data_IF_874674517569
#
_entry.id   IF_874674517569
#
_cell.length_a   1.000
_cell.length_b   1.000
_cell.length_c   1.000
_cell.angle_alpha   90.00
_cell.angle_beta   90.00
_cell.angle_gamma   90.00
#
_symmetry.space_group_name_H-M   'P 1'
#
loop_
_entity.id
_entity.type
_entity.pdbx_description
1 polymer ?
#
# COMPACT_ATOMS: atom_id res chain seq x y z
N UNK A 1 16.32 -6.40 -1.14
CA UNK A 1 16.94 -5.78 0.02
C UNK A 1 18.74 -5.51 -0.29
N UNK A 2 18.81 -7.14 0.16
CA UNK A 2 20.49 -7.69 0.18
C UNK A 2 21.66 -7.17 -0.58
N UNK A 3 20.82 -7.14 -1.84
CA UNK A 3 21.49 -7.30 -3.28
C UNK A 3 22.25 -5.68 -3.61
N UNK A 4 21.30 -4.90 -2.72
CA UNK A 4 21.26 -3.74 -3.43
C UNK A 4 21.94 -2.87 -1.76
N UNK A 5 22.05 -3.58 -0.83
CA UNK A 5 22.95 -2.97 0.64
C UNK A 5 21.79 -2.40 0.97
N UNK A 6 20.78 -2.72 1.53
CA UNK A 6 19.40 -1.93 2.39
C UNK A 6 19.30 -2.86 3.41
N UNK A 7 19.14 -2.43 4.66
CA UNK A 7 19.06 -2.91 5.99
C UNK A 7 17.63 -2.59 6.19
N UNK A 8 17.03 -3.32 6.80
CA UNK A 8 15.78 -3.52 7.98
C UNK A 8 16.28 -3.85 8.96
N UNK A 9 15.51 -3.07 9.79
CA UNK A 9 15.64 -3.71 11.46
C UNK A 9 14.25 -3.61 12.60
N UNK A 10 13.90 -4.67 13.55
CA UNK A 10 12.87 -5.01 13.81
C UNK A 10 12.69 -3.24 14.96
N UNK A 11 11.33 -3.32 14.91
CA UNK A 11 10.67 -1.78 15.45
C UNK A 11 10.57 -2.39 16.85
N UNK A 12 10.66 -1.23 17.46
CA UNK A 12 10.43 -1.43 19.17
C UNK A 12 9.02 -0.79 19.21
N UNK A 13 8.37 -1.20 20.12
CA UNK A 13 7.12 -0.91 20.82
C UNK A 13 6.61 -0.95 20.30
N UNK A 14 4.70 -0.95 20.50
CA UNK A 14 3.29 -1.39 20.56
C UNK A 14 2.87 -1.32 19.11
N UNK A 15 2.61 -2.18 18.39
CA UNK A 15 1.85 -1.84 16.97
C UNK A 15 0.35 -1.70 17.12
N UNK A 16 -0.27 -1.64 18.22
CA UNK A 16 -1.67 -1.92 18.16
C UNK A 16 -2.16 -1.04 19.62
N UNK A 17 -1.76 0.28 19.49
CA UNK A 17 -2.70 1.04 20.49
C UNK A 17 -3.30 1.85 20.05
N UNK A 18 -4.74 1.94 20.45
CA UNK A 18 -5.72 2.81 20.33
C UNK A 18 -6.07 3.99 20.68
N UNK A 19 -6.04 4.84 20.42
CA UNK A 19 -6.86 6.18 20.94
C UNK A 19 -8.52 6.48 20.37
N UNK A 20 -8.84 6.61 21.44
CA UNK A 20 -10.84 6.76 20.68
C UNK A 20 -10.96 7.54 22.53
N UNK A 21 -12.37 8.37 21.62
CA UNK A 21 -12.88 8.95 22.90
C UNK A 21 -11.72 9.43 24.17
N UNK A 22 -10.86 10.42 23.82
CA UNK A 22 -10.21 10.68 24.98
C UNK A 22 -9.35 9.50 25.83
N UNK A 23 -9.17 8.36 25.33
CA UNK A 23 -8.86 7.08 25.82
C UNK A 23 -7.46 6.31 25.00
N UNK A 24 -6.37 6.49 25.51
CA UNK A 24 -5.02 5.93 24.93
C UNK A 24 -5.04 4.39 25.53
N UNK A 25 -5.32 3.39 24.85
CA UNK A 25 -4.88 1.99 25.14
C UNK A 25 -3.73 1.41 23.94
N UNK A 26 -2.60 0.88 24.69
CA UNK A 26 -1.73 1.11 24.72
C UNK A 26 -0.70 -0.12 25.32
N UNK A 27 -1.31 -0.64 25.98
CA UNK A 27 -1.07 -2.47 26.71
C UNK A 27 -2.10 -3.38 26.95
N UNK A 28 -1.56 -4.70 27.18
CA UNK A 28 -2.63 -5.36 27.69
C UNK A 28 -3.02 -6.23 26.20
N UNK A 29 -3.58 -7.27 25.95
CA UNK A 29 -4.32 -7.94 24.35
C UNK A 29 -5.46 -7.01 23.98
N UNK A 30 -5.06 -6.74 22.65
CA UNK A 30 -6.25 -5.91 21.90
C UNK A 30 -7.58 -6.65 22.18
N UNK A 31 -7.43 -7.71 21.99
CA UNK A 31 -8.82 -9.09 22.04
C UNK A 31 -9.50 -7.73 23.14
N UNK A 32 -8.86 -7.37 24.33
CA UNK A 32 -10.09 -7.01 25.56
C UNK A 32 -10.24 -5.36 25.46
N UNK A 33 -9.50 -4.57 24.46
CA UNK A 33 -9.95 -2.94 24.26
C UNK A 33 -11.30 -2.70 24.29
N UNK A 34 -12.14 -3.46 23.60
CA UNK A 34 -13.41 -2.86 23.38
C UNK A 34 -14.27 -3.33 25.26
N UNK A 35 -13.69 -3.67 26.58
CA UNK A 35 -14.24 -3.56 27.34
C UNK A 35 -13.36 -2.65 28.01
N UNK A 36 -12.77 -1.86 27.73
CA UNK A 36 -11.51 -1.23 28.78
C UNK A 36 -12.38 0.25 27.76
N UNK A 37 -12.85 0.39 26.78
CA UNK A 37 -13.54 2.03 26.01
C UNK A 37 -14.41 1.87 26.53
N UNK A 38 -14.79 3.51 26.50
CA UNK A 38 -16.08 3.86 27.01
C UNK A 38 -16.71 3.72 25.70
N UNK A 39 -17.36 2.37 25.48
CA UNK A 39 -18.51 2.92 24.59
C UNK A 39 -20.18 1.24 25.04
N UNK A 40 -20.78 1.55 23.79
CA UNK A 40 -22.24 1.31 24.85
C UNK A 40 -22.02 -0.25 24.90
N UNK A 41 -22.78 -0.83 25.78
CA UNK A 41 -22.59 -3.13 25.73
C UNK A 41 -23.73 -3.31 24.73
N UNK A 42 -24.26 -2.45 23.71
CA UNK A 42 -24.90 -2.35 22.54
C UNK A 42 -23.06 -2.92 21.53
N UNK A 43 -22.63 -2.15 21.41
CA UNK A 43 -21.40 -2.10 20.77
C UNK A 43 -20.03 -3.00 20.93
N UNK A 44 -20.17 -3.48 22.09
CA UNK A 44 -19.64 -4.21 22.46
C UNK A 44 -20.10 -5.77 22.01
N UNK A 45 -20.89 -5.91 22.23
CA UNK A 45 -21.67 -7.11 21.47
C UNK A 45 -21.45 -7.17 20.03
N UNK A 46 -21.56 -6.18 19.58
CA UNK A 46 -21.62 -6.01 18.21
C UNK A 46 -19.67 -6.33 17.42
N UNK A 47 -19.26 -5.69 18.15
CA UNK A 47 -17.92 -6.22 18.45
C UNK A 47 -17.04 -7.31 18.46
N UNK A 48 -17.77 -8.11 19.41
CA UNK A 48 -17.60 -9.67 19.85
C UNK A 48 -18.14 -10.51 18.66
N UNK A 49 -19.28 -10.06 18.48
CA UNK A 49 -19.94 -11.34 17.29
C UNK A 49 -19.09 -10.92 15.91
N UNK A 50 -19.10 -9.28 15.29
CA UNK A 50 -18.02 -9.19 13.96
C UNK A 50 -16.91 -9.88 14.02
N UNK A 51 -15.95 -9.85 15.60
CA UNK A 51 -14.57 -10.08 15.78
C UNK A 51 -14.48 -11.77 15.19
N UNK A 52 -15.49 -12.47 16.17
CA UNK A 52 -15.68 -13.82 15.75
C UNK A 52 -15.53 -14.29 14.12
N UNK A 53 -16.51 -13.61 13.48
CA UNK A 53 -16.44 -13.52 12.38
C UNK A 53 -15.44 -13.46 11.44
N UNK A 54 -15.24 -12.14 11.34
CA UNK A 54 -13.55 -11.33 10.85
C UNK A 54 -12.48 -12.77 11.11
N UNK A 55 -12.12 -13.39 12.68
CA UNK A 55 -11.05 -14.59 13.18
C UNK A 55 -11.39 -15.51 11.79
N UNK A 56 -12.45 -15.96 12.34
CA UNK A 56 -13.00 -17.46 11.45
C UNK A 56 -12.24 -16.66 10.02
N UNK A 57 -12.60 -15.82 9.66
CA UNK A 57 -12.37 -15.85 7.99
C UNK A 57 -10.66 -15.61 8.05
N UNK A 58 -9.72 -14.74 8.55
CA UNK A 58 -8.65 -14.67 8.34
C UNK A 58 -8.16 -15.89 9.00
N UNK A 59 -8.43 -16.59 9.59
CA UNK A 59 -7.84 -18.21 9.95
C UNK A 59 -7.96 -19.05 8.21
N UNK A 60 -9.16 -18.67 7.80
CA UNK A 60 -9.72 -19.07 6.50
C UNK A 60 -8.86 -18.30 5.40
N UNK A 61 -8.12 -17.24 4.95
CA UNK A 61 -7.76 -16.34 4.35
C UNK A 61 -6.05 -16.74 4.52
N UNK A 62 -5.59 -17.12 5.54
CA UNK A 62 -4.07 -17.46 5.66
C UNK A 62 -3.73 -18.90 5.46
N UNK A 63 -4.61 -19.66 4.84
CA UNK A 63 -4.55 -20.93 4.29
C UNK A 63 -4.67 -20.66 2.94
N UNK A 64 -5.55 -20.29 2.40
CA UNK A 64 -5.32 -19.35 1.06
C UNK A 64 -4.57 -18.38 0.54
N UNK A 65 -3.94 -17.39 1.09
CA UNK A 65 -2.83 -16.69 1.06
C UNK A 65 -1.56 -17.30 1.31
N UNK A 66 -1.32 -18.99 1.86
CA UNK A 66 -0.20 -19.76 2.25
C UNK A 66 0.29 -20.06 0.83
N UNK A 67 1.61 -19.95 0.31
CA UNK A 67 2.28 -20.37 -1.03
C UNK A 67 2.38 -21.95 -1.05
N UNK A 68 1.82 -23.02 -2.13
CA UNK A 68 2.12 -24.05 -2.37
C UNK A 68 2.80 -24.31 -3.24
N UNK A 69 3.80 -25.31 -2.88
CA UNK A 69 5.00 -25.86 -3.78
C UNK A 69 5.01 -25.77 -5.42
N UNK A 70 5.03 -25.24 -6.10
CA UNK A 70 5.50 -25.32 -7.43
C UNK A 70 4.41 -24.62 -7.88
N UNK A 71 4.19 -23.79 -7.49
CA UNK A 71 2.52 -22.70 -7.21
C UNK A 71 3.00 -21.41 -8.23
N UNK A 72 2.72 -21.53 -9.58
CA UNK A 72 2.72 -20.10 -10.06
C UNK A 72 2.28 -19.07 -9.41
N UNK A 73 2.79 -17.69 -9.43
CA UNK A 73 2.64 -16.39 -8.59
C UNK A 73 1.25 -15.81 -9.32
N UNK A 74 0.84 -16.09 -10.76
CA UNK A 74 -0.08 -15.55 -10.98
C UNK A 74 -1.61 -16.28 -10.68
N UNK A 75 -1.28 -17.60 -10.41
CA UNK A 75 -2.02 -18.78 -9.96
C UNK A 75 -2.36 -18.53 -8.43
N UNK A 76 -1.47 -18.01 -7.27
CA UNK A 76 -1.46 -17.35 -5.98
C UNK A 76 -2.09 -16.93 -6.12
N UNK A 77 -2.10 -15.32 -6.64
CA UNK A 77 -2.50 -14.29 -6.69
C UNK A 77 -3.96 -14.67 -6.75
N UNK A 78 -4.39 -14.83 -8.29
CA UNK A 78 -5.83 -15.24 -8.41
C UNK A 78 -6.91 -15.73 -7.20
N UNK A 79 -6.49 -17.14 -6.24
CA UNK A 79 -6.36 -17.90 -5.83
C UNK A 79 -7.19 -16.93 -4.24
N UNK A 80 -6.00 -16.13 -4.01
CA UNK A 80 -6.21 -14.71 -3.24
C UNK A 80 -7.52 -13.92 -3.47
N UNK A 81 -7.38 -13.23 -4.94
CA UNK A 81 -8.06 -12.39 -5.26
C UNK A 81 -10.24 -13.57 -5.26
N UNK A 82 -10.18 -14.54 -5.22
CA UNK A 82 -11.53 -15.68 -5.48
C UNK A 82 -11.56 -15.55 -4.16
N UNK A 83 -11.13 -15.03 -3.14
CA UNK A 83 -11.68 -15.44 -2.02
C UNK A 83 -12.63 -14.31 -1.49
N UNK A 84 -13.91 -14.91 -1.19
CA UNK A 84 -14.85 -13.99 -0.86
C UNK A 84 -15.27 -12.43 -1.56
N UNK A 85 -14.84 -12.74 -3.06
CA UNK A 85 -14.73 -11.80 -3.82
C UNK A 85 -15.84 -11.10 -4.26
N UNK A 86 -17.37 -11.43 -4.11
CA UNK A 86 -18.26 -11.48 -4.58
C UNK A 86 -19.15 -10.03 -3.79
N UNK A 87 -18.52 -10.24 -2.29
CA UNK A 87 -19.49 -8.83 -1.29
C UNK A 87 -18.26 -7.96 -0.75
N UNK A 88 -18.94 -6.62 -0.04
CA UNK A 88 -18.34 -6.20 0.33
C UNK A 88 -17.99 -6.54 1.79
N UNK A 89 -16.93 -5.52 2.40
CA UNK A 89 -16.34 -5.67 4.38
C UNK A 89 -17.56 -5.62 4.57
N UNK A 90 -18.66 -4.46 4.69
CA UNK A 90 -19.45 -4.15 5.26
C UNK A 90 -20.89 -5.19 5.29
N UNK A 91 -21.18 -5.58 4.15
CA UNK A 91 -22.11 -6.92 3.34
C UNK A 91 -21.45 -8.04 4.66
N UNK A 92 -20.10 -8.59 4.62
CA UNK A 92 -20.24 -9.53 4.94
C UNK A 92 -20.19 -9.64 6.76
N UNK A 93 -19.55 -8.44 7.03
CA UNK A 93 -19.84 -7.93 8.67
C UNK A 93 -21.24 -7.78 8.98
N UNK A 94 -22.02 -7.32 8.38
CA UNK A 94 -23.68 -7.06 8.36
C UNK A 94 -23.23 -5.55 9.20
N UNK A 95 -24.63 -5.50 9.40
CA UNK A 95 -24.69 -3.65 10.14
C UNK A 95 -24.09 -3.39 11.60
N UNK A 96 -23.18 -2.46 11.65
CA UNK A 96 -22.44 -1.87 12.73
C UNK A 96 -22.83 -0.86 13.08
N UNK A 97 -23.02 -0.89 14.50
CA UNK A 97 -23.11 0.97 15.28
C UNK A 97 -21.83 1.81 14.88
N UNK A 98 -21.75 3.07 15.08
CA UNK A 98 -20.61 3.61 14.87
C UNK A 98 -19.19 3.31 15.47
N UNK A 99 -20.00 3.09 16.58
CA UNK A 99 -18.65 2.67 18.19
C UNK A 99 -18.60 1.31 17.12
N UNK A 100 -18.99 0.39 16.95
CA UNK A 100 -18.49 -0.76 16.48
C UNK A 100 -17.65 -0.93 15.30
N UNK A 101 -18.58 0.08 14.25
CA UNK A 101 -17.57 0.23 13.16
C UNK A 101 -15.64 0.78 12.98
N UNK A 102 -15.73 1.90 13.95
CA UNK A 102 -14.67 2.71 14.79
C UNK A 102 -13.59 1.71 14.97
N UNK A 103 -13.72 0.15 15.25
CA UNK A 103 -12.84 -0.85 15.60
C UNK A 103 -12.58 -1.64 14.45
N UNK A 104 -12.88 -1.23 12.96
CA UNK A 104 -13.13 -2.70 11.89
C UNK A 104 -12.37 -1.59 10.82
N UNK A 105 -13.56 -0.08 10.80
CA UNK A 105 -12.73 0.61 9.89
C UNK A 105 -11.99 0.70 9.26
N UNK A 106 -10.68 1.50 10.68
CA UNK A 106 -9.26 1.97 10.48
C UNK A 106 -8.40 0.94 10.14
N UNK A 107 -8.29 -0.55 10.30
CA UNK A 107 -7.81 -1.63 9.05
C UNK A 107 -8.44 -1.72 7.92
N UNK A 108 -9.50 -1.57 7.75
CA UNK A 108 -10.14 -1.90 6.07
C UNK A 108 -9.49 -0.90 5.87
N UNK A 109 -9.40 0.21 5.94
CA UNK A 109 -9.54 1.74 4.94
C UNK A 109 -8.35 1.84 4.90
N UNK A 110 -7.60 1.16 5.24
CA UNK A 110 -5.73 1.68 5.14
C UNK A 110 -5.48 1.22 3.30
N UNK A 111 -6.44 0.23 3.17
CA UNK A 111 -6.54 -0.17 1.27
C UNK A 111 -6.82 1.12 0.30
N UNK A 112 -7.31 2.01 1.22
CA UNK A 112 -7.82 3.44 0.42
C UNK A 112 -9.19 3.21 0.14
N UNK A 113 -9.65 1.85 0.34
CA UNK A 113 -11.51 1.47 -0.03
C UNK A 113 -12.15 1.79 1.20
N UNK A 114 -13.43 2.01 1.51
CA UNK A 114 -14.25 2.01 2.58
C UNK A 114 -14.47 0.59 2.99
N UNK A 115 -15.05 -0.01 4.06
CA UNK A 115 -15.44 -1.39 4.12
C UNK A 115 -16.73 -1.62 3.25
N UNK A 116 -17.76 -0.73 2.76
CA UNK A 116 -18.26 -0.61 1.97
C UNK A 116 -18.13 -0.79 0.38
N UNK A 117 -17.28 -0.05 0.12
CA UNK A 117 -16.35 -0.27 -1.55
C UNK A 117 -14.88 -1.43 -1.46
N UNK A 118 -14.33 -2.09 -0.18
CA UNK A 118 -13.51 -3.09 -0.18
C UNK A 118 -14.77 -4.37 -0.44
N UNK A 119 -13.77 -5.75 -1.34
CA UNK A 119 -14.10 -6.65 -1.18
C UNK A 119 -13.84 -7.41 0.01
N UNK A 120 -14.77 -8.54 1.12
CA UNK A 120 -14.79 -8.64 1.70
C UNK A 120 -13.41 -9.38 2.41
N UNK A 121 -12.95 -10.13 1.22
CA UNK A 121 -11.43 -10.97 1.40
C UNK A 121 -10.37 -10.33 1.32
N UNK A 122 -10.61 -9.29 0.85
CA UNK A 122 -8.93 -8.00 0.61
C UNK A 122 -9.60 -7.08 2.13
N UNK A 123 -10.85 -6.77 2.75
CA UNK A 123 -10.46 -6.33 4.10
C UNK A 123 -10.30 -7.43 5.41
N UNK A 124 -10.77 -8.48 4.84
CA UNK A 124 -10.38 -9.76 5.85
C UNK A 124 -8.59 -9.78 5.98
N UNK A 125 -8.30 -9.90 4.86
CA UNK A 125 -6.61 -9.66 3.89
C UNK A 125 -5.84 -8.92 5.27
N UNK A 126 -6.03 -7.81 5.35
CA UNK A 126 -6.04 -6.54 5.73
C UNK A 126 -5.72 -7.00 7.70
N UNK A 127 -6.70 -7.85 8.44
CA UNK A 127 -6.64 -7.95 10.17
C UNK A 127 -5.49 -9.36 10.11
N UNK A 128 -5.07 -10.06 8.66
CA UNK A 128 -4.14 -11.27 8.37
C UNK A 128 -2.44 -10.66 9.57
N UNK A 129 -2.82 -8.97 8.26
CA UNK A 129 -1.43 -8.25 8.42
C UNK A 129 -1.24 -7.76 10.20
N UNK A 130 -2.41 -7.49 10.61
CA UNK A 130 -2.57 -6.82 11.88
C UNK A 130 -2.13 -8.22 13.00
N UNK A 131 -2.84 -9.34 12.87
CA UNK A 131 -2.93 -10.30 13.97
C UNK A 131 -1.83 -11.42 13.36
N UNK A 132 -0.99 -11.42 13.13
CA UNK A 132 -0.26 -12.59 12.53
C UNK A 132 1.51 -11.64 13.24
N UNK A 133 1.67 -11.90 14.08
CA UNK A 133 2.65 -11.21 15.04
C UNK A 133 4.22 -11.77 13.85
N UNK A 134 4.39 -12.77 13.10
CA UNK A 134 5.37 -13.20 12.24
C UNK A 134 5.35 -12.27 11.14
N UNK A 135 4.83 -11.79 10.84
CA UNK A 135 4.08 -10.61 9.67
C UNK A 135 5.31 -9.84 9.93
N UNK A 136 5.87 -9.11 8.46
CA UNK A 136 6.71 -8.22 7.79
C UNK A 136 6.52 -6.87 8.40
N UNK A 137 5.44 -6.47 9.18
CA UNK A 137 5.31 -4.68 9.64
C UNK A 137 6.04 -5.04 11.20
N UNK A 138 7.00 -6.17 11.50
CA UNK A 138 7.36 -5.75 12.67
C UNK A 138 8.98 -5.57 12.32
N UNK A 139 9.30 -4.81 10.78
CA UNK A 139 10.41 -4.54 10.09
C UNK A 139 10.59 -3.45 9.22
N UNK A 140 11.01 -2.46 9.43
CA UNK A 140 11.19 -1.14 8.36
C UNK A 140 12.66 -1.22 8.05
N UNK A 141 12.75 -0.27 6.67
CA UNK A 141 13.93 0.19 6.43
C UNK A 141 14.69 1.10 6.88
N UNK A 142 15.71 0.82 7.05
CA UNK A 142 16.93 1.88 7.93
C UNK A 142 16.95 3.33 6.43
N UNK A 143 16.64 4.53 7.43
CA UNK A 143 16.65 5.53 5.96
C UNK A 143 15.47 5.79 5.66
N UNK A 144 14.39 4.89 5.77
CA UNK A 144 13.20 4.87 5.53
C UNK A 144 13.31 3.90 4.01
N UNK A 145 11.30 4.81 3.72
CA UNK A 145 10.97 3.93 2.66
C UNK A 145 11.46 4.13 1.21
N UNK A 146 12.02 5.95 0.94
CA UNK A 146 12.56 5.98 -0.17
C UNK A 146 13.93 5.31 -0.29
N UNK A 147 15.05 4.51 0.79
CA UNK A 147 16.03 4.14 0.37
C UNK A 147 16.11 3.08 -0.49
N UNK A 148 15.39 2.39 -0.41
CA UNK A 148 15.14 1.00 -1.34
C UNK A 148 15.21 1.32 -2.67
N UNK A 149 14.20 2.54 -3.22
CA UNK A 149 14.08 2.40 -4.82
C UNK A 149 15.35 3.27 -5.36
N UNK A 150 15.96 4.34 -4.31
CA UNK A 150 17.32 5.15 -4.37
C UNK A 150 18.50 4.18 -4.47
N UNK A 151 18.73 3.19 -3.90
CA UNK A 151 19.26 2.39 -4.30
C UNK A 151 19.56 1.47 -5.16
N UNK A 152 17.83 1.23 -5.52
CA UNK A 152 18.17 0.39 -6.86
C UNK A 152 18.45 1.55 -8.18
N UNK A 153 18.20 2.29 -7.44
CA UNK A 153 18.66 3.66 -9.24
C UNK A 153 19.85 3.84 -9.62
N UNK A 154 20.96 3.94 -7.89
CA UNK A 154 22.21 4.05 -7.47
C UNK A 154 22.65 3.36 -8.32
N UNK A 155 22.35 1.91 -8.25
CA UNK A 155 22.58 0.52 -8.93
C UNK A 155 22.57 0.45 -10.73
N UNK A 156 22.01 1.29 -10.80
CA UNK A 156 21.14 0.89 -11.99
C UNK A 156 21.81 2.50 -13.26
N UNK A 157 22.04 3.83 -12.20
CA UNK A 157 23.92 4.54 -12.75
C UNK A 157 23.01 5.61 -13.63
N UNK A 158 23.46 5.66 -14.61
CA UNK A 158 22.96 6.53 -16.32
C UNK A 158 21.94 5.93 -16.80
N UNK A 159 21.21 4.56 -16.53
CA UNK A 159 20.22 3.95 -17.10
C UNK A 159 19.35 4.29 -16.75
N UNK A 160 19.28 5.17 -15.29
CA UNK A 160 17.98 5.73 -14.79
C UNK A 160 17.90 7.61 -15.34
N UNK A 161 16.68 7.88 -16.34
CA UNK A 161 15.98 8.82 -16.77
C UNK A 161 14.99 9.39 -16.09
N UNK A 162 15.77 10.88 -15.65
CA UNK A 162 14.87 11.39 -14.63
C UNK A 162 14.22 12.69 -15.18
N UNK A 163 13.13 13.00 -14.86
CA UNK A 163 12.49 14.37 -15.87
C UNK A 163 11.96 14.04 -17.34
N UNK A 164 11.63 12.70 -17.48
CA UNK A 164 10.88 12.01 -18.88
C UNK A 164 9.83 11.93 -18.67
N UNK A 165 8.57 12.54 -18.74
CA UNK A 165 7.49 11.94 -18.92
C UNK A 165 6.91 10.93 -19.92
N UNK A 166 6.40 9.88 -19.87
CA UNK A 166 6.42 8.80 -20.91
C UNK A 166 4.58 9.45 -21.72
N UNK A 167 4.56 10.03 -22.68
CA UNK A 167 3.20 10.41 -22.99
C UNK A 167 2.42 9.04 -23.99
N UNK A 168 3.16 8.17 -24.76
CA UNK A 168 2.78 7.37 -25.84
C UNK A 168 3.87 6.05 -25.32
N UNK A 169 3.06 4.30 -25.55
CA UNK A 169 3.75 3.60 -25.86
C UNK A 169 2.94 2.93 -26.31
N UNK A 170 3.09 2.28 -27.75
CA UNK A 170 2.72 1.85 -29.13
C UNK A 170 4.02 0.26 -29.17
N UNK A 171 2.83 -0.24 -29.24
CA UNK A 171 3.48 -2.17 -29.57
C UNK A 171 3.05 -2.41 -30.80
N UNK A 172 4.73 -2.58 -31.71
CA UNK A 172 4.42 -3.26 -33.41
C UNK A 172 5.14 -4.33 -33.05
N UNK A 173 5.07 -5.46 -34.35
CA UNK A 173 5.28 -6.49 -34.55
C UNK A 173 6.58 -7.29 -34.09
N UNK A 174 6.91 -6.35 -33.92
CA UNK A 174 9.21 -7.27 -33.73
C UNK A 174 10.07 -5.55 -32.66
N UNK A 175 8.91 -4.13 -32.41
CA UNK A 175 9.49 -3.57 -31.73
C UNK A 175 8.48 -2.96 -30.82
N UNK A 176 8.59 -1.82 -29.62
CA UNK A 176 7.86 -0.81 -29.08
C UNK A 176 8.43 0.74 -29.14
N UNK A 177 7.92 1.42 -29.59
CA UNK A 177 7.90 2.64 -29.31
C UNK A 177 7.26 3.35 -28.20
N UNK A 178 8.68 4.23 -27.40
CA UNK A 178 8.23 4.71 -26.47
C UNK A 178 8.38 5.97 -26.78
N UNK A 179 7.62 6.95 -26.35
CA UNK A 179 7.76 8.52 -26.72
C UNK A 179 6.87 9.29 -24.95
N UNK A 180 8.28 9.73 -25.05
CA UNK A 180 8.42 11.13 -23.44
C UNK A 180 8.58 12.22 -24.33
N UNK A 181 8.48 13.32 -22.75
CA UNK A 181 9.08 14.44 -23.41
C UNK A 181 10.09 14.94 -22.22
N UNK A 182 11.13 15.28 -22.82
CA UNK A 182 12.21 15.40 -21.37
C UNK A 182 13.37 16.78 -22.07
N UNK A 183 13.25 17.94 -20.95
CA UNK A 183 13.95 18.92 -21.17
C UNK A 183 12.82 19.81 -22.26
N UNK A 184 11.32 19.79 -22.28
CA UNK A 184 10.77 20.42 -23.12
C UNK A 184 10.28 20.13 -24.61
N UNK A 185 10.76 18.49 -24.90
CA UNK A 185 11.05 18.34 -26.53
C UNK A 185 10.38 16.87 -26.28
N UNK A 186 9.75 16.45 -27.29
CA UNK A 186 9.56 15.07 -27.10
C UNK A 186 10.69 13.92 -28.08
N UNK A 187 10.51 12.79 -27.77
CA UNK A 187 11.95 11.73 -27.98
C UNK A 187 11.23 10.75 -28.17
N UNK A 188 11.16 9.69 -28.95
CA UNK A 188 10.59 8.80 -29.47
C UNK A 188 11.67 7.75 -29.58
N UNK A 189 12.10 6.53 -28.59
CA UNK A 189 12.95 5.83 -28.78
C UNK A 189 12.53 4.78 -29.32
N UNK A 190 12.95 3.36 -29.56
CA UNK A 190 12.45 1.85 -29.82
C UNK A 190 12.98 0.97 -29.15
N UNK A 191 12.61 -0.05 -28.27
CA UNK A 191 13.21 -1.39 -27.74
C UNK A 191 12.08 -2.38 -28.27
N UNK A 192 13.17 -3.59 -28.15
CA UNK A 192 12.40 -4.54 -28.23
C UNK A 192 11.27 -5.13 -27.06
N UNK A 193 11.35 -4.95 -26.02
CA UNK A 193 10.31 -4.96 -24.88
C UNK A 193 9.94 -3.80 -24.04
N UNK A 194 9.08 -3.22 -23.50
CA UNK A 194 8.78 -2.20 -22.49
C UNK A 194 7.85 -2.91 -21.14
N UNK A 195 8.35 -2.22 -19.92
CA UNK A 195 7.48 -2.98 -18.65
C UNK A 195 7.30 -1.57 -18.10
N UNK A 196 5.70 -1.47 -18.42
CA UNK A 196 4.95 -0.76 -17.70
C UNK A 196 4.83 -0.51 -16.23
N UNK A 197 5.41 0.33 -15.72
CA UNK A 197 5.37 0.21 -13.93
C UNK A 197 3.97 1.38 -13.38
N UNK A 198 3.75 1.81 -14.29
CA UNK A 198 2.94 3.32 -14.22
C UNK A 198 1.61 2.80 -13.44
N UNK A 199 0.98 3.29 -12.64
CA UNK A 199 -0.69 2.98 -12.04
C UNK A 199 -1.89 2.44 -13.55
N UNK A 200 -2.36 1.91 -12.78
CA UNK A 200 -2.67 1.36 -14.17
C UNK A 200 -3.68 2.13 -15.12
N UNK A 201 -4.73 3.11 -14.36
CA UNK A 201 -5.23 4.06 -15.21
C UNK A 201 -3.98 5.01 -15.78
N UNK A 202 -3.03 5.42 -15.19
CA UNK A 202 -2.19 5.52 -16.16
C UNK A 202 -1.60 5.33 -17.62
N UNK A 203 -1.23 3.46 -16.85
CA UNK A 203 -0.81 2.77 -18.03
C UNK A 203 -2.24 2.62 -19.18
N UNK A 204 -3.32 2.64 -18.74
CA UNK A 204 -4.45 2.80 -19.52
C UNK A 204 -4.61 4.15 -20.73
N UNK A 205 -3.77 5.12 -20.25
CA UNK A 205 -4.05 6.20 -21.05
C UNK A 205 -2.44 5.92 -21.91
N UNK A 206 -1.66 5.74 -21.26
CA UNK A 206 -0.27 6.02 -22.16
C UNK A 206 -0.22 4.83 -23.10
N UNK A 207 -1.08 3.98 -23.47
CA UNK A 207 -0.58 2.51 -24.22
C UNK A 207 -2.20 2.85 -25.71
N UNK A 208 -1.55 2.49 -26.13
CA UNK A 208 -2.63 2.35 -27.52
C UNK A 208 -2.93 1.44 -28.09
N UNK A 209 -2.32 0.27 -28.27
CA UNK A 209 -2.79 -1.12 -29.04
C UNK A 209 -2.38 -2.11 -27.91
N UNK A 210 -2.54 -2.09 -27.21
CA UNK A 210 -2.64 -3.23 -26.07
C UNK A 210 -3.83 -4.57 -26.24
N UNK A 211 -3.35 -5.65 -25.91
CA UNK A 211 -4.82 -6.17 -26.40
C UNK A 211 -6.05 -5.63 -25.81
N UNK A 212 -7.45 -5.52 -26.61
CA UNK A 212 -8.51 -4.79 -25.87
C UNK A 212 -9.35 -5.23 -24.78
N UNK A 213 -8.77 -6.52 -24.05
CA UNK A 213 -9.34 -7.23 -22.84
C UNK A 213 -8.25 -6.82 -22.10
N UNK A 214 -7.33 -6.72 -22.75
CA UNK A 214 -6.19 -5.91 -21.18
C UNK A 214 -6.43 -4.36 -20.97
N UNK A 215 -6.48 -3.72 -21.98
CA UNK A 215 -6.70 -1.91 -21.98
C UNK A 215 -7.75 -2.15 -21.07
N UNK A 216 -9.16 -2.45 -21.61
CA UNK A 216 -10.45 -2.67 -20.65
C UNK A 216 -10.20 -2.95 -19.27
N UNK A 217 -9.76 -3.94 -19.03
CA UNK A 217 -9.25 -4.01 -17.31
C UNK A 217 -8.21 -3.12 -17.01
N UNK A 218 -7.46 -3.03 -17.34
CA UNK A 218 -6.73 -1.25 -16.80
C UNK A 218 -7.38 -0.48 -16.68
N UNK A 219 -8.49 -0.10 -17.48
CA UNK A 219 -9.52 0.73 -17.33
C UNK A 219 -10.23 0.86 -16.09
N UNK A 220 -10.52 -0.10 -15.91
CA UNK A 220 -11.37 -0.61 -14.23
C UNK A 220 -10.60 -0.83 -13.43
N UNK A 221 -9.62 -0.79 -13.17
CA UNK A 221 -8.91 -0.64 -11.63
C UNK A 221 -9.32 1.01 -10.98
N UNK A 222 -9.20 0.32 -9.75
CA UNK A 222 -10.04 1.90 -8.97
C UNK A 222 -8.57 2.01 -7.48
N UNK A 223 -8.57 3.78 -7.73
CA UNK A 223 -7.74 3.71 -7.07
C UNK A 223 -8.27 4.72 -5.93
N UNK A 224 -8.02 4.41 -4.63
CA UNK A 224 -8.73 5.31 -3.20
C UNK A 224 -7.42 6.78 -3.53
N UNK A 225 -8.00 7.73 -2.68
CA UNK A 225 -7.16 8.78 -2.22
C UNK A 225 -6.40 8.71 -1.51
N UNK A 226 -5.37 9.00 -1.10
CA UNK A 226 -4.61 9.33 0.29
C UNK A 226 -3.93 10.34 0.72
N UNK A 227 -3.85 10.73 1.65
CA UNK A 227 -3.05 11.79 2.09
C UNK A 227 -2.51 11.49 3.52
N UNK A 228 -1.29 12.18 3.49
CA UNK A 228 -0.20 11.75 4.61
C UNK A 228 0.09 12.78 5.02
N UNK A 229 0.30 13.18 6.55
CA UNK A 229 1.10 14.13 6.87
C UNK A 229 2.15 13.47 7.85
N UNK A 230 3.50 14.39 7.97
CA UNK A 230 4.23 14.35 8.12
C UNK A 230 4.88 15.72 9.62
N UNK A 231 5.37 15.11 10.86
CA UNK A 231 5.79 16.28 11.34
C UNK A 231 6.62 15.73 12.55
N UNK A 232 7.90 16.62 12.58
CA UNK A 232 8.85 16.95 13.30
C UNK A 232 8.80 17.73 14.70
N UNK A 233 9.25 16.91 15.79
CA UNK A 233 9.46 17.84 16.77
C UNK A 233 10.39 18.00 18.01
N UNK A 234 10.21 18.71 18.73
CA UNK A 234 12.00 19.01 19.18
C UNK A 234 12.00 18.46 20.78
N UNK A 235 11.05 17.46 21.05
CA UNK A 235 10.67 17.86 22.68
C UNK A 235 11.90 17.11 23.36
N UNK A 236 12.47 17.52 24.32
CA UNK A 236 13.72 16.67 25.08
C UNK A 236 13.06 15.92 26.53
N UNK A 237 14.02 14.66 26.49
CA UNK A 237 13.46 13.56 27.08
C UNK A 237 12.04 12.37 26.30
N UNK A 238 11.90 11.54 27.23
CA UNK A 238 10.96 10.62 27.16
C UNK A 238 9.60 10.99 27.28
N UNK A 239 8.44 10.68 26.24
CA UNK A 239 7.35 11.32 26.36
C UNK A 239 6.37 9.64 26.18
N UNK A 240 5.15 10.06 26.29
CA UNK A 240 4.24 8.91 26.38
C UNK A 240 4.32 7.74 25.38
N UNK A 241 4.55 8.48 24.08
CA UNK A 241 4.50 7.89 22.47
C UNK A 241 5.79 7.07 22.26
N UNK A 242 6.98 7.19 23.12
CA UNK A 242 7.72 6.51 22.86
C UNK A 242 7.72 4.97 22.65
N UNK A 243 6.87 4.34 23.57
CA UNK A 243 6.79 2.89 23.73
C UNK A 243 5.61 2.74 22.65
N UNK A 244 5.21 3.32 21.73
CA UNK A 244 4.20 2.87 20.83
C UNK A 244 4.30 3.28 19.35
N UNK A 245 4.81 2.24 18.26
CA UNK A 245 4.73 2.25 17.35
C UNK A 245 3.65 3.24 16.12
N UNK A 246 2.68 2.39 16.57
CA UNK A 246 1.57 2.29 15.85
C UNK A 246 -0.18 2.94 16.47
N UNK A 247 -1.03 4.01 16.46
CA UNK A 247 -1.55 4.91 17.03
C UNK A 247 -2.75 4.59 15.88
N UNK A 248 -3.92 3.51 16.24
CA UNK A 248 -5.30 3.72 15.42
C UNK A 248 -6.19 4.30 16.01
N UNK A 249 -6.76 5.98 15.05
CA UNK A 249 -6.92 6.62 15.57
C UNK A 249 -8.78 6.98 15.06
N UNK A 250 -9.74 6.33 15.16
CA UNK A 250 -10.64 6.28 14.70
C UNK A 250 -12.07 7.54 15.20
N UNK A 251 -12.48 8.00 14.38
CA UNK A 251 -13.25 8.82 14.55
C UNK A 251 -12.49 10.66 14.26
N UNK A 252 -11.34 10.59 13.59
CA UNK A 252 -10.25 11.45 13.52
C UNK A 252 -10.03 11.56 11.87
N UNK A 253 -9.10 13.04 11.63
CA UNK A 253 -8.84 13.15 10.25
C UNK A 253 -8.04 12.38 9.78
N UNK A 254 -7.26 11.29 10.19
CA UNK A 254 -6.43 10.46 10.21
C UNK A 254 -6.64 8.76 10.60
N UNK A 255 -6.49 7.97 10.29
CA UNK A 255 -6.96 6.33 10.57
C UNK A 255 -5.84 6.04 11.61
N UNK A 256 -4.66 5.98 11.41
CA UNK A 256 -3.61 5.90 11.98
C UNK A 256 -2.49 6.78 11.72
N UNK A 257 -1.68 7.52 13.42
CA UNK A 257 -0.63 7.99 13.35
C UNK A 257 0.33 6.65 13.39
N UNK A 258 1.71 7.05 13.01
CA UNK A 258 3.17 6.02 13.44
C UNK A 258 4.44 7.26 13.77
N UNK A 259 4.56 6.34 14.88
CA UNK A 259 5.98 7.02 15.55
C UNK A 259 7.07 6.66 14.74
N UNK A 260 7.49 7.28 13.99
CA UNK A 260 8.62 6.78 13.09
C UNK A 260 9.90 7.11 13.49
N UNK A 261 10.25 7.17 14.90
CA UNK A 261 11.36 7.67 15.30
C UNK A 261 11.95 6.25 16.55
N UNK A 262 10.84 5.56 16.53
CA UNK A 262 10.86 4.42 17.04
C UNK A 262 11.74 3.20 16.36
N UNK A 263 12.03 3.69 14.73
CA UNK A 263 13.07 2.57 14.01
C UNK A 263 14.81 2.92 14.37
N UNK A 264 14.64 4.16 14.61
CA UNK A 264 15.70 5.26 14.64
C UNK A 264 16.29 4.98 16.50
N UNK A 265 15.49 4.67 17.39
CA UNK A 265 15.53 4.51 18.61
C UNK A 265 15.94 3.19 18.94
N UNK A 266 16.15 2.24 17.95
CA UNK A 266 16.82 1.20 18.27
C UNK A 266 18.25 1.34 18.22
N UNK A 267 18.57 1.71 17.44
CA UNK A 267 20.37 2.22 17.11
C UNK A 267 20.66 3.47 17.86
N UNK A 268 20.18 3.86 18.82
CA UNK A 268 20.81 5.19 19.57
C UNK A 268 21.32 4.38 20.80
N UNK A 269 21.83 5.03 21.17
CA UNK A 269 22.85 4.51 23.09
C UNK A 269 21.86 5.20 23.79
N UNK A 270 21.04 6.73 23.51
CA UNK A 270 20.90 7.13 24.29
C UNK A 270 19.52 8.24 23.44
N UNK A 271 18.67 8.06 24.06
CA UNK A 271 17.45 8.97 23.10
C UNK A 271 17.68 10.50 22.86
N UNK A 272 17.60 10.73 21.88
CA UNK A 272 18.11 11.97 20.91
C UNK A 272 16.94 12.75 21.32
N UNK A 273 16.68 14.21 20.96
CA UNK A 273 15.81 14.78 21.32
C UNK A 273 14.94 14.84 19.56
N UNK A 274 13.59 15.12 20.40
CA UNK A 274 12.72 15.26 18.97
C UNK A 274 12.10 14.28 18.80
N UNK A 275 10.94 13.87 17.45
CA UNK A 275 10.38 12.41 17.32
C UNK A 275 9.94 13.28 16.03
N UNK A 276 9.38 11.70 14.76
CA UNK A 276 9.07 11.75 13.48
C UNK A 276 7.81 10.86 13.70
N UNK A 277 6.89 12.03 13.32
CA UNK A 277 5.13 11.19 12.97
C UNK A 277 5.10 11.18 11.86
N UNK A 278 4.40 10.27 11.49
CA UNK A 278 3.06 10.50 9.75
C UNK A 278 2.00 9.78 10.53
N UNK A 279 1.29 10.47 10.00
CA UNK A 279 -0.24 10.37 10.20
C UNK A 279 -0.88 10.10 8.55
N UNK A 280 -2.12 9.44 8.61
CA UNK A 280 -2.29 8.54 7.10
C UNK A 280 -3.81 8.88 7.15
N UNK A 281 -4.34 9.27 6.20
CA UNK A 281 -6.00 9.50 5.98
C UNK A 281 -6.40 8.81 4.44
N UNK A 282 -6.20 7.69 4.59
CA UNK A 282 -7.23 7.14 2.97
C UNK A 282 -8.45 7.29 2.77
N UNK A 283 -9.48 6.79 1.75
CA UNK A 283 -10.82 6.42 1.57
C UNK A 283 -11.32 8.10 1.72
N UNK A 284 -12.18 8.00 2.16
CA UNK A 284 -13.25 8.54 2.62
C UNK A 284 -12.39 10.11 3.03
N UNK A 285 -11.40 9.78 4.60
CA UNK A 285 -10.82 10.70 5.16
C UNK A 285 -10.25 11.46 3.83
N UNK A 286 -9.35 10.79 2.99
CA UNK A 286 -8.51 11.32 1.96
C UNK A 286 -9.37 12.04 0.74
N UNK A 287 -10.78 11.81 0.43
CA UNK A 287 -11.85 12.32 -0.26
C UNK A 287 -12.10 13.93 0.54
N UNK A 288 -12.09 14.06 2.02
CA UNK A 288 -12.68 14.91 2.32
C UNK A 288 -11.23 15.98 2.41
N UNK A 289 -9.87 15.92 2.51
CA UNK A 289 -8.73 16.70 2.91
C UNK A 289 -8.03 16.58 0.93
N UNK A 290 -7.77 16.39 0.49
CA UNK A 290 -7.32 15.84 -1.02
C UNK A 290 -7.12 17.64 -1.21
N UNK A 291 -8.51 17.99 -1.72
CA UNK A 291 -8.60 19.20 -1.94
C UNK A 291 -8.86 20.50 -1.26
N UNK A 292 -8.11 20.23 -0.13
CA UNK A 292 -7.67 21.42 0.60
C UNK A 292 -6.84 22.02 0.67
N UNK A 293 -6.24 23.61 0.99
CA UNK A 293 -4.91 23.85 0.89
C UNK A 293 -3.72 23.10 2.08
N UNK A 294 -2.70 23.20 1.89
CA UNK A 294 -1.50 22.01 2.58
C UNK A 294 -1.67 22.93 4.03
N UNK A 295 -2.15 24.06 3.89
CA UNK A 295 -1.61 24.60 5.21
C UNK A 295 -3.12 24.45 5.98
N UNK A 296 -4.33 24.19 5.25
CA UNK A 296 -5.50 23.68 6.38
C UNK A 296 -5.46 22.20 6.64
N UNK A 297 -5.20 21.20 5.90
CA UNK A 297 -4.59 20.02 5.93
C UNK A 297 -3.73 19.60 7.00
N UNK A 298 -2.36 20.74 7.28
CA UNK A 298 -1.65 20.79 8.20
C UNK A 298 -2.46 21.20 9.85
N UNK A 299 -3.25 21.69 9.74
CA UNK A 299 -3.79 22.44 10.69
C UNK A 299 -5.09 21.24 11.37
N UNK A 300 -5.69 20.55 10.60
CA UNK A 300 -6.63 19.43 10.80
C UNK A 300 -5.93 18.51 11.63
N UNK A 301 -4.84 18.11 10.80
CA UNK A 301 -3.92 17.05 11.40
C UNK A 301 -3.28 17.43 13.00
N UNK A 302 -3.09 18.68 13.09
CA UNK A 302 -2.21 19.31 13.94
C UNK A 302 -3.11 19.70 15.48
N UNK A 303 -4.70 19.65 14.63
CA UNK A 303 -5.58 19.89 16.22
C UNK A 303 -6.11 18.30 16.42
N UNK A 304 -6.01 17.34 15.76
CA UNK A 304 -6.25 15.97 16.17
C UNK A 304 -5.18 15.23 16.71
N UNK A 305 -3.76 15.67 16.49
CA UNK A 305 -2.68 15.08 17.03
C UNK A 305 -2.64 15.70 18.42
N UNK A 306 -2.88 16.90 18.54
CA UNK A 306 -2.93 17.52 20.01
C UNK A 306 -4.27 16.78 20.65
N UNK A 307 -5.24 16.28 20.20
CA UNK A 307 -6.58 15.71 21.05
C UNK A 307 -5.62 14.37 21.52
N UNK A 308 -4.75 14.05 20.52
CA UNK A 308 -4.28 12.60 20.82
C UNK A 308 -3.12 12.43 22.23
N UNK A 309 -2.31 13.72 21.76
CA UNK A 309 -1.10 14.05 22.60
C UNK A 309 -1.07 15.20 23.13
N UNK A 310 -1.29 15.79 24.37
CA UNK A 310 -1.75 17.18 24.64
C UNK A 310 -0.70 17.28 25.06
N UNK A 311 -0.35 18.67 23.88
CA UNK A 311 0.75 19.71 23.98
C UNK A 311 2.02 19.31 22.82
N UNK A 312 1.29 18.51 21.53
CA UNK A 312 2.02 17.99 20.46
C UNK A 312 1.99 19.30 19.57
N UNK A 313 1.27 20.06 19.50
CA UNK A 313 1.23 21.05 18.78
C UNK A 313 2.25 22.02 19.31
N UNK A 314 3.08 22.35 20.41
CA UNK A 314 3.91 23.14 20.80
C UNK A 314 5.33 22.82 20.70
N UNK A 315 5.37 21.68 20.34
CA UNK A 315 6.61 20.69 19.87
C UNK A 315 6.80 20.69 18.32
N UNK A 316 6.29 20.92 17.65
CA UNK A 316 6.11 20.98 16.32
C UNK A 316 7.03 22.01 15.87
N UNK A 317 8.44 21.86 15.06
CA UNK A 317 9.35 22.31 14.76
C UNK A 317 9.54 22.15 12.73
N UNK A 318 8.54 21.16 12.57
CA UNK A 318 8.51 20.85 10.78
C UNK A 318 7.29 20.13 10.43
N UNK A 319 6.64 20.64 9.47
CA UNK A 319 5.66 19.67 8.99
C UNK A 319 5.54 19.82 7.33
N UNK A 320 4.88 18.49 6.85
CA UNK A 320 4.62 18.49 5.73
C UNK A 320 3.30 17.91 4.99
N UNK A 321 2.65 17.46 4.20
CA UNK A 321 1.87 17.33 3.69
C UNK A 321 1.74 16.70 2.21
N UNK A 322 1.69 15.41 2.14
CA UNK A 322 1.57 14.77 0.61
C UNK A 322 0.03 13.99 0.04
N UNK A 323 -0.79 14.76 -0.98
CA UNK A 323 -1.31 13.93 -1.88
C UNK A 323 -1.50 13.55 -2.65
N UNK A 324 -1.76 11.93 -2.31
CA UNK A 324 -1.97 10.84 -3.63
C UNK A 324 -3.40 10.80 -4.22
N UNK A 325 -3.63 11.37 -5.74
CA UNK A 325 -4.91 11.10 -5.81
C UNK A 325 -5.29 9.81 -6.48
N UNK A 326 -4.16 9.41 -6.86
CA UNK A 326 -3.96 7.41 -7.09
C UNK A 326 -3.63 7.30 -5.63
N UNK A 327 -3.92 6.71 -4.58
CA UNK A 327 -2.89 6.62 -3.98
C UNK A 327 -2.64 5.29 -3.65
N UNK A 328 -3.48 4.32 -3.71
CA UNK A 328 -4.00 2.63 -3.59
C UNK A 328 -4.61 2.20 -4.65
N UNK A 329 -4.41 1.34 -5.07
CA UNK A 329 -5.23 0.24 -6.04
C UNK A 329 -5.76 -0.84 -4.78
N UNK A 330 -7.33 -0.58 -4.90
CA UNK A 330 -8.09 -1.57 -4.05
C UNK A 330 -9.11 -2.67 -4.70
N UNK A 331 -8.99 -3.54 -3.99
CA UNK A 331 -9.61 -4.61 -4.30
C UNK A 331 -11.31 -4.78 -4.27
N UNK A 332 -12.26 -4.34 -5.25
CA UNK A 332 -13.79 -4.22 -4.86
C UNK A 332 -14.21 -5.70 -5.00
N UNK A 333 -15.20 -6.13 -5.05
CA UNK A 333 -16.41 -6.67 -5.51
C UNK A 333 -15.72 -6.88 -6.63
N UNK A 334 -16.00 -8.00 -7.05
CA UNK A 334 -16.03 -8.27 -8.80
C UNK A 334 -14.19 -8.62 -9.38
N UNK A 335 -13.33 -7.33 -9.07
CA UNK A 335 -12.22 -7.20 -9.24
C UNK A 335 -11.20 -8.79 -9.18
N UNK A 336 -11.23 -9.81 -9.00
CA UNK A 336 -11.11 -10.93 -9.24
C UNK A 336 -11.01 -11.43 -10.74
N UNK A 337 -12.16 -10.92 -11.25
CA UNK A 337 -12.68 -11.02 -12.15
C UNK A 337 -11.92 -10.18 -13.41
N UNK A 338 -10.32 -9.39 -12.92
CA UNK A 338 -10.16 -8.34 -13.86
C UNK A 338 -8.47 -9.53 -13.85
N UNK A 339 -8.61 -9.95 -12.84
CA UNK A 339 -6.98 -10.26 -12.46
C UNK A 339 -6.35 -11.70 -13.90
N UNK A 340 -7.38 -12.47 -14.55
CA UNK A 340 -6.75 -13.33 -15.12
C UNK A 340 -6.17 -12.48 -16.88
N UNK A 341 -6.91 -11.40 -16.95
CA UNK A 341 -6.87 -10.18 -18.05
C UNK A 341 -5.43 -9.72 -18.02
N UNK A 342 -5.41 -9.31 -16.96
CA UNK A 342 -4.15 -8.21 -16.55
C UNK A 342 -2.56 -9.24 -16.55
N UNK A 343 -3.00 -10.81 -15.79
CA UNK A 343 -2.01 -11.22 -15.97
C UNK A 343 -1.81 -12.16 -17.19
N UNK A 344 -2.01 -11.80 -18.23
CA UNK A 344 -1.95 -12.45 -19.59
C UNK A 344 -0.59 -12.04 -19.95
N UNK A 345 0.13 -13.43 -20.92
CA UNK A 345 1.09 -13.61 -21.03
C UNK A 345 1.08 -12.30 -22.41
N UNK A 346 1.86 -11.33 -21.95
CA UNK A 346 2.68 -10.48 -22.82
C UNK A 346 3.07 -10.68 -24.33
N UNK A 347 2.63 -9.59 -25.15
CA UNK A 347 3.88 -9.88 -26.70
C UNK A 347 5.17 -9.08 -26.40
N UNK A 348 4.84 -7.47 -26.21
CA UNK A 348 6.55 -6.68 -25.85
C UNK A 348 6.02 -5.70 -25.24
N UNK A 349 4.89 -5.27 -24.65
CA UNK A 349 4.84 -4.37 -23.40
C UNK A 349 4.26 -5.76 -22.27
N UNK A 350 5.19 -5.37 -21.05
CA UNK A 350 4.37 -6.08 -19.83
C UNK A 350 4.37 -5.00 -19.27
N UNK A 351 3.34 -5.84 -18.36
CA UNK A 351 2.62 -4.81 -17.20
C UNK A 351 3.11 -5.49 -15.42
N UNK A 352 3.77 -4.09 -14.89
CA UNK A 352 4.31 -4.50 -13.60
C UNK A 352 3.57 -3.68 -12.54
N UNK A 353 3.71 -3.82 -11.54
CA UNK A 353 3.01 -2.52 -10.37
C UNK A 353 2.09 -3.43 -9.25
N UNK A 354 1.43 -2.56 -8.21
CA UNK A 354 0.87 -2.77 -6.96
C UNK A 354 -0.34 -3.10 -7.38
N UNK A 355 -1.00 -2.56 -8.57
CA UNK A 355 -2.54 -3.55 -8.90
C UNK A 355 -2.44 -4.31 -9.46
N UNK A 356 -1.64 -5.25 -9.69
CA UNK A 356 -1.27 -7.06 -10.33
C UNK A 356 -1.56 -8.27 -9.39
N UNK A 357 -1.35 -7.74 -7.67
CA UNK A 357 -1.98 -8.46 -6.61
C UNK A 357 -1.97 -8.03 -5.12
N UNK A 358 -1.99 -8.70 -4.39
CA UNK A 358 -2.33 -7.94 -2.96
C UNK A 358 -1.41 -7.38 -2.14
N UNK A 359 0.03 -7.71 -2.27
CA UNK A 359 0.41 -6.88 -1.12
C UNK A 359 1.38 -5.95 -1.72
N UNK A 360 0.53 -4.54 -2.20
CA UNK A 360 1.58 -3.52 -2.67
C UNK A 360 2.97 -3.31 -3.03
N UNK A 361 3.91 -3.18 -2.33
CA UNK A 361 5.40 -3.03 -2.65
C UNK A 361 6.18 -4.71 -3.42
N UNK A 362 5.36 -5.65 -2.44
CA UNK A 362 6.07 -6.84 -2.77
C UNK A 362 5.27 -7.43 -3.98
N UNK A 363 4.26 -6.85 -4.03
CA UNK A 363 3.00 -6.83 -5.26
C UNK A 363 4.32 -6.14 -6.14
N UNK A 364 4.64 -5.40 -6.28
CA UNK A 364 5.67 -4.60 -7.50
C UNK A 364 6.92 -5.01 -7.57
N UNK A 365 7.43 -5.49 -6.67
CA UNK A 365 8.63 -6.26 -6.46
C UNK A 365 8.61 -7.76 -7.49
N UNK A 366 7.46 -8.34 -7.24
CA UNK A 366 7.53 -9.58 -7.32
C UNK A 366 7.31 -9.52 -9.30
N UNK A 367 6.13 -8.73 -9.62
CA UNK A 367 5.90 -8.59 -10.70
C UNK A 367 6.79 -8.18 -12.16
N UNK A 368 7.29 -7.33 -11.00
CA UNK A 368 8.51 -6.48 -11.90
C UNK A 368 9.65 -7.76 -12.04
N UNK A 369 10.01 -8.83 -11.22
CA UNK A 369 10.84 -9.73 -11.10
C UNK A 369 10.63 -10.73 -12.36
N UNK A 370 9.39 -11.11 -12.08
CA UNK A 370 8.75 -11.93 -13.43
C UNK A 370 8.81 -11.31 -14.75
N UNK A 371 8.21 -9.97 -14.86
CA UNK A 371 8.83 -9.24 -16.26
C UNK A 371 9.98 -9.39 -16.93
N UNK A 372 10.81 -8.93 -15.73
CA UNK A 372 12.35 -8.93 -16.09
C UNK A 372 12.92 -10.58 -16.26
N UNK A 373 12.65 -11.42 -15.61
CA UNK A 373 13.03 -12.81 -16.13
C UNK A 373 12.51 -13.30 -17.16
N UNK A 374 10.91 -13.28 -17.19
CA UNK A 374 10.13 -13.58 -19.12
C UNK A 374 10.92 -13.04 -20.20
N UNK A 375 11.14 -11.27 -20.14
CA UNK A 375 12.18 -10.80 -21.12
C UNK A 375 13.25 -11.51 -21.33
N UNK A 376 14.12 -11.57 -20.28
CA UNK A 376 15.50 -12.15 -20.29
C UNK A 376 15.54 -13.51 -20.72
N UNK A 377 14.34 -14.60 -20.67
CA UNK A 377 14.53 -15.49 -21.61
C UNK A 377 14.04 -15.79 -22.76
N UNK A 378 13.02 -14.65 -23.29
CA UNK A 378 12.81 -14.45 -24.76
C UNK A 378 14.05 -13.93 -24.95
N UNK A 379 15.05 -12.78 -24.39
CA UNK A 379 16.14 -12.07 -25.22
C UNK A 379 17.31 -13.20 -25.71
N UNK A 380 17.41 -13.98 -24.70
CA UNK A 380 18.11 -15.24 -24.59
C UNK A 380 17.73 -16.42 -26.09
N UNK A 381 16.86 -16.45 -26.01
CA UNK A 381 16.04 -17.66 -27.11
C UNK A 381 16.19 -16.51 -28.05
N UNK A 382 16.01 -15.64 -28.66
CA UNK A 382 16.08 -14.99 -30.03
C UNK A 382 17.41 -14.93 -29.86
N UNK A 383 18.60 -14.99 -29.54
CA UNK A 383 19.90 -14.86 -29.52
C UNK A 383 20.77 -15.96 -30.20
N UNK A 384 19.94 -17.15 -29.35
CA UNK A 384 20.32 -18.44 -29.89
C UNK A 384 19.61 -19.43 -30.97
N UNK A 385 18.75 -18.77 -31.38
CA UNK A 385 17.96 -18.59 -32.69
C UNK A 385 18.33 -17.43 -33.80
N UNK A 386 19.42 -17.39 -34.75
CA UNK A 386 19.58 -16.46 -35.74
C UNK A 386 18.48 -16.77 -36.48
N UNK A 387 17.55 -15.79 -36.98
CA UNK A 387 17.42 -15.46 -37.77
C UNK A 387 17.22 -16.47 -39.53
N UNK A 388 17.08 -17.45 -39.80
CA UNK A 388 17.40 -18.04 -40.64
C UNK A 388 16.23 -18.01 -41.76
N UNK A 389 16.16 -17.21 -42.15
CA UNK A 389 15.45 -16.66 -43.29
C UNK A 389 14.71 -17.79 -44.01
N UNK A 390 13.68 -18.03 -43.14
CA UNK A 390 12.73 -18.73 -44.23
C UNK A 390 11.50 -17.84 -44.66
N UNK A 391 11.89 -17.49 -45.96
CA UNK A 391 10.93 -16.90 -47.16
C UNK A 391 10.05 -18.16 -47.76
N UNK A 392 8.84 -17.91 -47.13
CA UNK A 392 7.21 -18.56 -47.79
C UNK A 392 6.63 -17.59 -48.30
#
# INVERSE_FOLDING_TARGET
>A
MKEVGVDALNLQGSFAALAYKGKVLNDGNVNFYPFRLPISWSARWEIVKAGIKVMRAVNAYGKVNKPRKGEDYRVRQQRIYDFMADKTFSEFTGPLSEEADAFFRPTVSRSSGDPEEISAGAGVGYFLLVWDKSSGLARNIVGGAATLPQAIAHTLGDKVKLGAEVLEVIQHRDHVEVTYKSDGKEVTEQARYAVITTPAAITHRITKNLDPLVHDALGKIQYGHYVSGAFLTNEIGRRPWDSVYAYCTPQRSFNIAFNMSNLVRTMESERQPGSSFMVFSPAKLARDLINLPDEKVLEIYRKDLEEVFPGFGSLVVEQSVQKFHLGLAYCFPGRNKLQPLLMRTPRRIYLAGDYLGSWYTETAIQTGLLAGEDINSKLYTDTLLPSNGFSY
#
